data_IF_383433901425
#
_entry.id   IF_383433901425
#
_cell.length_a   1.000
_cell.length_b   1.000
_cell.length_c   1.000
_cell.angle_alpha   90.00
_cell.angle_beta   90.00
_cell.angle_gamma   90.00
#
_symmetry.space_group_name_H-M   'P 1'
#
loop_
_entity.id
_entity.type
_entity.pdbx_description
1 polymer ?
#
# COMPACT_ATOMS: atom_id res chain seq x y z
N UNK A 1 48.63 -4.36 -43.43
CA UNK A 1 47.15 -3.38 -42.99
C UNK A 1 46.29 -4.32 -42.02
N UNK A 2 46.25 -4.45 -41.01
CA UNK A 2 45.63 -5.59 -39.89
C UNK A 2 44.59 -4.52 -39.37
N UNK A 3 43.04 -4.91 -40.04
CA UNK A 3 42.05 -3.88 -39.44
C UNK A 3 41.38 -5.18 -37.72
N UNK A 4 42.11 -4.42 -36.88
CA UNK A 4 41.30 -5.09 -35.84
C UNK A 4 39.79 -4.44 -35.82
N UNK A 5 38.95 -4.92 -36.20
CA UNK A 5 37.31 -4.28 -35.86
C UNK A 5 37.12 -4.99 -34.21
N UNK A 6 37.33 -4.00 -33.62
CA UNK A 6 36.63 -4.32 -31.92
C UNK A 6 34.75 -4.74 -31.78
N UNK A 7 34.23 -5.07 -31.40
CA UNK A 7 33.33 -5.59 -31.25
C UNK A 7 32.95 -4.21 -30.40
N UNK A 8 31.95 -3.96 -30.85
CA UNK A 8 30.43 -2.91 -30.31
C UNK A 8 30.11 -3.50 -28.83
N UNK A 9 29.62 -2.95 -28.10
CA UNK A 9 29.00 -3.23 -27.24
C UNK A 9 27.80 -3.78 -27.10
N UNK A 10 27.58 -4.68 -27.70
CA UNK A 10 26.62 -5.77 -27.91
C UNK A 10 25.13 -5.52 -26.82
N UNK A 11 24.57 -5.04 -25.82
CA UNK A 11 23.83 -4.92 -24.84
C UNK A 11 23.12 -6.37 -25.24
N UNK A 12 23.76 -7.31 -23.95
CA UNK A 12 23.60 -8.66 -23.52
C UNK A 12 22.23 -8.96 -23.39
N UNK A 13 21.91 -10.70 -23.99
CA UNK A 13 20.58 -10.79 -23.54
C UNK A 13 19.74 -10.27 -22.38
N UNK A 14 20.65 -10.48 -21.05
CA UNK A 14 20.41 -10.36 -19.74
C UNK A 14 19.90 -8.86 -19.60
N UNK A 15 20.61 -7.78 -20.52
CA UNK A 15 20.29 -6.25 -20.32
C UNK A 15 19.10 -5.92 -21.21
N UNK A 16 18.61 -6.22 -22.15
CA UNK A 16 16.88 -6.29 -22.60
C UNK A 16 16.12 -6.95 -21.47
N UNK A 17 16.11 -8.22 -21.42
CA UNK A 17 15.32 -8.66 -20.15
C UNK A 17 15.29 -8.02 -18.90
N UNK A 18 16.44 -7.45 -18.33
CA UNK A 18 15.76 -6.22 -17.44
C UNK A 18 15.77 -5.15 -17.82
N UNK A 19 15.65 -4.62 -19.34
CA UNK A 19 15.01 -3.16 -19.46
C UNK A 19 13.29 -3.98 -19.87
N UNK A 20 12.99 -4.69 -20.39
CA UNK A 20 11.49 -5.33 -20.84
C UNK A 20 11.00 -5.37 -19.36
N UNK A 21 11.57 -6.14 -18.20
CA UNK A 21 11.24 -6.42 -16.96
C UNK A 21 10.74 -4.74 -16.38
N UNK A 22 11.77 -4.03 -15.82
CA UNK A 22 11.39 -2.71 -15.72
C UNK A 22 9.91 -1.98 -16.07
N UNK A 23 10.23 -2.18 -17.51
CA UNK A 23 9.22 -1.66 -18.46
C UNK A 23 7.70 -1.70 -17.77
N UNK A 24 7.50 -3.27 -18.07
CA UNK A 24 6.53 -3.94 -17.45
C UNK A 24 5.73 -3.88 -16.67
N UNK A 25 7.06 -3.91 -15.36
CA UNK A 25 6.75 -3.86 -13.60
C UNK A 25 6.18 -2.32 -13.58
N UNK A 26 6.81 -1.27 -14.52
CA UNK A 26 6.48 0.18 -13.91
C UNK A 26 5.00 0.09 -14.81
N UNK A 27 4.60 -0.52 -16.06
CA UNK A 27 3.25 -0.40 -16.64
C UNK A 27 2.09 -1.22 -15.65
N UNK A 28 2.52 -1.79 -14.89
CA UNK A 28 1.63 -3.10 -13.70
C UNK A 28 2.00 -1.95 -12.38
N UNK A 29 2.81 -1.02 -12.04
CA UNK A 29 2.36 -0.49 -10.79
C UNK A 29 1.76 0.12 -11.14
N UNK A 30 1.49 0.94 -12.69
CA UNK A 30 0.47 2.51 -12.76
C UNK A 30 -1.03 1.95 -12.70
N UNK A 31 -1.09 0.56 -13.32
CA UNK A 31 -2.72 0.09 -13.28
C UNK A 31 -3.23 -0.41 -11.59
N UNK A 32 -1.75 -0.53 -10.59
CA UNK A 32 -2.68 -1.37 -9.39
C UNK A 32 -2.69 0.50 -9.13
N UNK A 33 -1.74 1.64 -8.82
CA UNK A 33 -2.17 2.52 -8.60
C UNK A 33 -3.35 3.30 -9.55
N UNK A 34 -4.10 2.93 -10.15
CA UNK A 34 -5.22 3.72 -10.70
C UNK A 34 -6.54 2.64 -9.94
N UNK A 35 -6.39 1.16 -10.30
CA UNK A 35 -7.20 0.17 -9.14
C UNK A 35 -7.78 1.07 -7.62
N UNK A 36 -6.24 1.28 -7.15
CA UNK A 36 -6.75 1.70 -5.68
C UNK A 36 -7.50 3.31 -5.65
N UNK A 37 -7.38 3.56 -6.46
CA UNK A 37 -7.83 4.94 -7.13
C UNK A 37 -9.32 5.24 -6.75
N UNK A 38 -9.58 3.89 -8.46
CA UNK A 38 -10.63 3.14 -8.55
C UNK A 38 -11.78 2.84 -7.19
N UNK A 39 -11.03 2.15 -6.99
CA UNK A 39 -11.41 1.83 -4.94
C UNK A 39 -11.82 2.91 -4.12
N UNK A 40 -11.03 3.75 -3.82
CA UNK A 40 -11.03 5.15 -2.96
C UNK A 40 -12.54 5.93 -3.65
N UNK A 41 -12.58 5.84 -5.06
CA UNK A 41 -14.13 6.59 -5.81
C UNK A 41 -15.15 5.85 -5.54
N UNK A 42 -15.32 4.44 -5.91
CA UNK A 42 -16.36 3.39 -5.30
C UNK A 42 -16.86 3.60 -3.77
N UNK A 43 -15.54 3.31 -3.01
CA UNK A 43 -16.22 4.11 -1.46
C UNK A 43 -16.93 4.99 -1.17
N UNK A 44 -16.21 6.06 -1.80
CA UNK A 44 -17.08 7.43 -1.31
C UNK A 44 -18.37 7.58 -2.18
N UNK A 45 -18.49 6.78 -3.31
CA UNK A 45 -19.80 6.96 -4.17
C UNK A 45 -20.74 6.17 -3.53
N UNK A 46 -20.62 4.55 -3.08
CA UNK A 46 -20.87 4.12 -1.73
C UNK A 46 -21.41 5.01 -0.56
N UNK A 47 -21.11 5.61 0.16
CA UNK A 47 -21.24 6.50 1.12
C UNK A 47 -22.37 7.14 0.69
N UNK A 48 -22.30 7.99 -0.10
CA UNK A 48 -23.25 8.71 -0.35
C UNK A 48 -24.64 8.26 -1.47
N UNK A 49 -24.59 7.21 -1.84
CA UNK A 49 -26.15 6.18 -1.83
C UNK A 49 -26.26 5.55 -1.06
N UNK A 50 -25.65 5.20 0.38
CA UNK A 50 -26.26 4.60 1.49
C UNK A 50 -26.94 6.13 2.10
N UNK A 51 -26.18 6.99 2.04
CA UNK A 51 -27.06 8.38 2.67
C UNK A 51 -28.62 8.10 2.09
N UNK A 52 -28.40 8.44 0.73
CA UNK A 52 -29.42 8.56 -0.03
C UNK A 52 -30.49 7.33 -0.01
N UNK A 53 -29.94 6.20 0.98
CA UNK A 53 -31.24 5.39 0.90
C UNK A 53 -30.89 3.79 -0.26
N UNK A 54 -30.34 4.16 -0.84
CA UNK A 54 -30.48 3.55 -2.14
C UNK A 54 -29.44 2.02 -1.43
N UNK A 55 -29.53 1.38 -0.83
CA UNK A 55 -29.05 0.14 -0.47
C UNK A 55 -29.00 -1.09 -1.70
N UNK A 56 -29.84 -0.80 -2.66
CA UNK A 56 -29.73 -2.31 -3.80
C UNK A 56 -28.20 -1.48 -4.75
N UNK A 57 -28.33 -0.47 -4.56
CA UNK A 57 -26.79 -0.04 -5.55
C UNK A 57 -25.67 0.04 -4.57
N UNK A 58 -25.57 -0.15 -3.45
CA UNK A 58 -24.45 -0.01 -2.12
C UNK A 58 -23.64 -1.53 -2.71
N UNK A 59 -25.16 -2.17 -2.93
CA UNK A 59 -25.01 -3.70 -2.69
C UNK A 59 -23.89 -4.25 -3.95
N UNK A 60 -24.28 -3.91 -5.49
CA UNK A 60 -24.05 -3.35 -6.84
C UNK A 60 -22.66 -3.00 -6.75
N UNK A 61 -22.40 -2.09 -5.85
CA UNK A 61 -20.83 -1.45 -5.80
C UNK A 61 -20.19 -2.54 -4.92
N UNK A 62 -20.92 -3.26 -3.95
CA UNK A 62 -19.77 -3.97 -3.59
C UNK A 62 -19.09 -5.30 -3.80
N UNK A 63 -19.96 -5.61 -5.05
CA UNK A 63 -19.77 -7.18 -5.97
C UNK A 63 -18.23 -5.99 -6.51
N UNK A 64 -18.67 -5.32 -7.24
CA UNK A 64 -17.77 -4.71 -8.61
C UNK A 64 -16.30 -4.29 -7.39
N UNK A 65 -16.58 -3.97 -6.24
CA UNK A 65 -15.24 -3.89 -5.24
C UNK A 65 -14.76 -5.52 -5.12
N UNK A 66 -15.93 -6.54 -4.96
CA UNK A 66 -14.53 -7.76 -4.85
C UNK A 66 -14.30 -8.04 -5.96
N UNK A 67 -14.81 -7.86 -7.22
CA UNK A 67 -14.36 -7.91 -8.62
C UNK A 67 -12.76 -7.29 -8.94
N UNK A 68 -12.77 -5.94 -8.02
CA UNK A 68 -11.52 -5.03 -8.52
C UNK A 68 -10.81 -5.66 -7.35
N UNK A 69 -10.99 -6.17 -6.35
CA UNK A 69 -9.78 -6.63 -5.16
C UNK A 69 -9.34 -8.43 -6.15
N UNK A 70 -10.38 -8.69 -6.44
CA UNK A 70 -9.50 -9.68 -7.44
C UNK A 70 -8.84 -9.48 -8.51
N UNK A 71 -8.68 -8.79 -9.20
CA UNK A 71 -7.74 -8.01 -9.97
C UNK A 71 -6.89 -7.35 -9.61
N UNK A 72 -6.85 -6.88 -8.83
CA UNK A 72 -5.63 -5.75 -7.95
C UNK A 72 -4.83 -7.01 -7.24
N UNK A 73 -5.44 -8.45 -6.72
CA UNK A 73 -4.43 -9.23 -6.09
C UNK A 73 -3.51 -10.08 -8.00
N UNK A 74 -4.54 -10.40 -8.44
CA UNK A 74 -4.02 -10.24 -9.61
C UNK A 74 -2.90 -9.38 -10.52
N UNK A 75 -2.66 -8.37 -10.50
CA UNK A 75 -1.95 -7.60 -10.84
C UNK A 75 -0.90 -7.62 -10.03
N UNK A 76 -1.08 -7.87 -8.55
CA UNK A 76 0.42 -7.61 -7.41
C UNK A 76 1.11 -8.94 -7.64
N UNK A 77 0.35 -10.25 -7.83
CA UNK A 77 1.09 -11.34 -8.45
C UNK A 77 1.43 -11.66 -9.93
N UNK A 78 1.25 -11.14 -10.51
CA UNK A 78 1.93 -10.35 -12.10
C UNK A 78 3.42 -9.39 -12.01
N UNK A 79 2.92 -8.51 -10.76
CA UNK A 79 4.37 -7.87 -10.62
C UNK A 79 5.58 -8.75 -10.23
N UNK A 80 5.19 -9.52 -9.20
CA UNK A 80 6.00 -10.27 -8.52
C UNK A 80 6.60 -11.32 -9.64
N UNK A 81 6.32 -11.94 -10.24
CA UNK A 81 6.11 -12.72 -11.34
C UNK A 81 7.16 -12.34 -12.11
N UNK A 82 6.95 -11.05 -12.56
CA UNK A 82 7.81 -10.00 -14.20
C UNK A 82 9.31 -10.00 -13.27
N UNK A 83 9.17 -9.60 -11.91
CA UNK A 83 10.71 -9.53 -11.02
C UNK A 83 11.53 -10.32 -11.13
N UNK A 84 10.46 -11.93 -10.72
CA UNK A 84 11.30 -13.23 -10.36
C UNK A 84 12.08 -13.49 -11.55
N UNK A 85 11.54 -13.13 -13.12
CA UNK A 85 12.02 -13.97 -14.38
C UNK A 85 12.88 -13.63 -14.09
N UNK A 86 13.86 -12.48 -14.05
CA UNK A 86 14.83 -11.55 -13.98
C UNK A 86 15.81 -13.02 -13.26
N UNK A 87 15.52 -13.16 -12.16
CA UNK A 87 16.19 -14.29 -11.18
C UNK A 87 16.37 -15.46 -12.31
N UNK A 88 14.95 -16.11 -12.77
CA UNK A 88 14.99 -17.40 -13.32
C UNK A 88 15.39 -17.66 -14.47
N UNK A 89 16.05 -16.73 -15.35
CA UNK A 89 15.91 -16.29 -16.78
C UNK A 89 17.71 -16.91 -16.54
N UNK A 90 17.93 -18.57 -17.48
CA UNK A 90 19.20 -18.87 -17.30
C UNK A 90 19.80 -18.81 -18.47
N UNK A 91 20.73 -18.32 -19.33
CA UNK A 91 20.96 -18.17 -21.15
C UNK A 91 21.09 -19.46 -21.17
N UNK A 92 20.39 -19.91 -22.61
CA UNK A 92 20.54 -21.71 -22.88
C UNK A 92 20.58 -21.45 -24.51
N UNK A 93 21.33 -22.48 -25.19
CA UNK A 93 21.18 -22.27 -27.18
C UNK A 93 19.65 -22.61 -27.02
N UNK A 94 18.89 -22.95 -26.48
CA UNK A 94 17.39 -23.14 -26.88
C UNK A 94 16.59 -22.41 -26.43
N UNK A 95 15.39 -21.97 -27.01
CA UNK A 95 14.35 -21.03 -27.23
C UNK A 95 13.70 -20.82 -25.62
N UNK A 96 13.71 -19.79 -24.88
CA UNK A 96 13.14 -19.60 -23.64
C UNK A 96 11.53 -19.56 -24.11
N UNK A 97 10.65 -20.24 -23.77
CA UNK A 97 9.60 -19.97 -23.62
C UNK A 97 9.29 -18.79 -22.14
N UNK A 98 9.04 -17.94 -22.50
CA UNK A 98 9.19 -16.57 -21.83
C UNK A 98 7.38 -16.48 -20.93
N UNK A 99 6.26 -16.95 -22.12
CA UNK A 99 4.99 -17.26 -21.93
C UNK A 99 4.86 -17.61 -20.69
N UNK A 100 5.14 -19.25 -21.19
CA UNK A 100 4.77 -20.48 -20.19
C UNK A 100 5.62 -20.12 -19.04
N UNK A 101 6.58 -19.81 -18.89
CA UNK A 101 7.50 -19.59 -17.27
C UNK A 101 7.26 -18.23 -16.76
N UNK A 102 6.79 -17.37 -17.23
CA UNK A 102 5.69 -16.69 -16.38
C UNK A 102 4.12 -16.81 -16.03
N UNK A 103 3.48 -17.79 -16.81
CA UNK A 103 2.23 -18.30 -16.11
C UNK A 103 2.24 -19.13 -15.37
N UNK A 104 3.46 -20.29 -15.21
CA UNK A 104 4.08 -20.74 -14.12
C UNK A 104 3.96 -20.46 -13.12
N UNK A 105 4.95 -19.20 -12.86
CA UNK A 105 5.27 -18.56 -11.97
C UNK A 105 4.07 -17.19 -11.23
N UNK A 106 3.11 -17.20 -11.77
CA UNK A 106 1.78 -16.52 -11.10
C UNK A 106 1.06 -17.31 -11.03
N UNK A 107 1.30 -18.75 -11.16
CA UNK A 107 0.69 -19.49 -10.99
C UNK A 107 0.33 -20.43 -9.53
N UNK A 108 1.83 -19.97 -9.20
CA UNK A 108 2.85 -20.06 -8.07
C UNK A 108 2.33 -19.55 -7.31
N UNK A 109 2.33 -18.00 -7.77
CA UNK A 109 2.19 -17.25 -6.17
C UNK A 109 0.75 -16.99 -6.41
N UNK A 110 -0.04 -17.13 -6.92
CA UNK A 110 -1.63 -17.27 -6.38
C UNK A 110 -1.48 -18.41 -5.20
N UNK A 111 -1.68 -19.59 -5.90
CA UNK A 111 -1.39 -20.64 -4.85
C UNK A 111 -0.79 -20.21 -3.66
N UNK A 112 0.11 -19.73 -3.15
CA UNK A 112 1.22 -19.34 -2.17
C UNK A 112 -0.04 -17.89 -1.21
N UNK A 113 -0.39 -17.40 -2.17
CA UNK A 113 -0.95 -16.18 -1.71
C UNK A 113 -2.85 -15.94 -2.24
N UNK A 114 -2.99 -16.94 -1.10
CA UNK A 114 -4.93 -16.87 -1.89
C UNK A 114 -5.30 -15.49 -1.22
N UNK A 115 -6.47 -14.91 -1.45
CA UNK A 115 -6.75 -13.44 -1.22
C UNK A 115 -7.58 -13.93 0.51
N UNK A 116 -6.73 -12.72 1.49
CA UNK A 116 -7.43 -13.58 2.62
C UNK A 116 -8.92 -12.88 2.43
N UNK A 117 -9.63 -13.76 3.48
CA UNK A 117 -10.63 -13.39 3.61
C UNK A 117 -11.25 -11.94 4.88
N UNK A 118 -10.49 -11.25 4.93
CA UNK A 118 -10.21 -10.02 5.82
C UNK A 118 -9.41 -9.48 4.90
N UNK A 119 -9.93 -8.89 3.69
CA UNK A 119 -8.81 -8.16 3.07
C UNK A 119 -8.86 -6.49 3.67
N UNK A 120 -7.88 -6.07 3.96
CA UNK A 120 -8.17 -4.70 4.73
C UNK A 120 -9.34 -3.69 4.10
N UNK A 121 -9.20 -3.39 2.46
CA UNK A 121 -9.28 -2.56 1.94
C UNK A 121 -10.84 -3.29 1.70
N UNK A 122 -11.19 -4.10 1.39
CA UNK A 122 -12.90 -4.34 1.68
C UNK A 122 -13.67 -4.20 2.94
N UNK A 123 -12.78 -4.30 3.92
CA UNK A 123 -13.35 -3.59 5.04
C UNK A 123 -13.06 -2.36 5.53
N UNK A 124 -12.47 -1.98 4.92
CA UNK A 124 -12.57 -0.13 4.73
C UNK A 124 -13.47 0.19 4.24
N UNK A 125 -14.07 -0.71 3.15
CA UNK A 125 -15.44 -0.07 2.07
C UNK A 125 -16.61 -0.41 2.96
N UNK A 126 -16.98 -1.36 3.74
CA UNK A 126 -17.87 -1.94 4.35
C UNK A 126 -18.23 -0.90 5.80
N UNK A 127 -17.06 -0.68 6.39
CA UNK A 127 -16.86 0.23 7.59
C UNK A 127 -17.18 1.69 7.45
N UNK A 128 -16.67 1.90 6.07
CA UNK A 128 -17.12 3.71 5.51
C UNK A 128 -18.78 3.54 5.49
N UNK A 129 -19.33 2.27 4.60
CA UNK A 129 -20.66 2.19 4.74
C UNK A 129 -21.35 2.22 5.94
N UNK A 130 -21.18 1.46 7.18
CA UNK A 130 -21.76 1.28 7.94
C UNK A 130 -21.66 2.13 9.06
N UNK A 131 -20.48 3.03 9.05
CA UNK A 131 -20.52 4.58 9.85
C UNK A 131 -21.60 5.72 9.38
N UNK A 132 -21.86 5.55 8.02
CA UNK A 132 -23.22 6.31 7.64
C UNK A 132 -24.36 5.92 8.40
N UNK A 133 -24.64 5.38 9.49
CA UNK A 133 -25.76 5.31 10.42
C UNK A 133 -25.46 5.09 11.37
N UNK A 134 -24.34 4.78 11.75
CA UNK A 134 -23.79 4.00 13.15
C UNK A 134 -22.24 4.61 13.13
N UNK A 135 -22.26 6.16 13.23
CA UNK A 135 -20.63 6.49 13.87
C UNK A 135 -20.66 6.33 14.88
N UNK A 136 -19.14 6.02 15.47
CA UNK A 136 -18.27 5.83 16.65
C UNK A 136 -18.84 4.47 17.22
N UNK A 137 -19.95 3.27 16.58
CA UNK A 137 -20.52 2.05 17.00
C UNK A 137 -18.96 1.29 15.77
N UNK A 138 -18.74 -0.06 16.53
CA UNK A 138 -17.97 -0.96 15.73
C UNK A 138 -19.42 -1.72 14.85
N UNK A 139 -18.73 -2.14 13.83
CA UNK A 139 -19.17 -2.74 12.84
C UNK A 139 -19.22 -4.12 13.62
N UNK A 140 -20.97 -4.81 13.48
CA UNK A 140 -21.02 -5.95 14.17
C UNK A 140 -20.51 -7.12 13.36
N UNK A 141 -19.92 -8.41 14.22
CA UNK A 141 -19.34 -9.25 13.35
C UNK A 141 -17.46 -8.90 13.66
N UNK A 142 -17.59 -7.99 14.11
CA UNK A 142 -15.65 -7.71 14.26
C UNK A 142 -15.37 -8.03 15.54
N UNK A 143 -16.50 -8.81 16.86
CA UNK A 143 -15.95 -8.83 17.97
C UNK A 143 -15.21 -9.86 18.52
N UNK A 144 -14.83 -11.14 17.54
CA UNK A 144 -14.60 -11.85 17.95
C UNK A 144 -12.38 -12.03 17.49
N UNK A 145 -12.42 -10.84 17.10
CA UNK A 145 -10.79 -10.52 16.74
C UNK A 145 -10.57 -9.74 17.62
N UNK A 146 -9.40 -9.99 18.37
CA UNK A 146 -9.02 -9.74 19.70
C UNK A 146 -8.68 -8.41 19.80
N UNK A 147 -9.22 -7.18 20.54
CA UNK A 147 -8.69 -5.74 21.59
C UNK A 147 -7.33 -5.69 20.86
N UNK A 148 -7.11 -5.21 19.77
CA UNK A 148 -5.89 -4.37 18.97
C UNK A 148 -6.86 -3.15 18.68
N UNK A 149 -6.36 -2.18 19.74
CA UNK A 149 -6.47 -0.66 19.94
C UNK A 149 -5.52 -0.19 19.59
N UNK A 150 -5.26 -0.09 17.86
CA UNK A 150 -5.08 0.61 16.57
C UNK A 150 -5.60 1.01 15.63
N UNK A 151 -6.10 2.01 15.55
CA UNK A 151 -6.85 2.62 14.36
C UNK A 151 -7.05 2.02 13.28
N UNK A 152 -7.83 1.27 12.73
CA UNK A 152 -8.51 0.17 11.49
C UNK A 152 -8.86 1.34 10.56
N UNK A 153 -8.87 2.41 10.88
CA UNK A 153 -8.97 3.28 9.60
C UNK A 153 -8.13 3.48 8.72
N UNK A 154 -6.70 3.23 8.97
CA UNK A 154 -5.53 3.45 8.13
C UNK A 154 -4.50 2.43 7.46
N UNK A 155 -4.29 2.08 6.50
CA UNK A 155 -3.17 1.15 6.26
C UNK A 155 -2.30 1.79 6.72
N UNK A 156 -1.69 3.17 6.80
CA UNK A 156 -0.08 3.67 7.48
C UNK A 156 0.22 3.12 8.69
N UNK A 157 1.68 2.50 8.96
CA UNK A 157 1.85 1.89 9.95
C UNK A 157 2.31 2.78 11.13
N UNK A 158 2.48 4.35 10.71
CA UNK A 158 2.18 5.41 11.96
C UNK A 158 1.70 6.72 11.14
N UNK A 159 0.96 7.60 12.04
CA UNK A 159 1.03 8.40 12.05
C UNK A 159 1.20 9.71 12.13
N UNK A 160 2.45 9.84 12.53
CA UNK A 160 3.66 10.92 12.53
C UNK A 160 4.99 10.23 12.28
N UNK A 161 6.04 11.42 11.43
CA UNK A 161 7.38 10.62 10.98
C UNK A 161 8.28 10.99 12.26
N UNK A 162 8.92 9.94 13.02
CA UNK A 162 9.73 9.38 14.06
C UNK A 162 10.70 10.49 14.06
N UNK A 163 11.00 11.17 12.75
CA UNK A 163 12.52 12.33 12.93
C UNK A 163 12.06 13.37 13.17
N UNK A 164 10.93 14.25 12.65
CA UNK A 164 10.84 15.25 12.99
C UNK A 164 9.51 15.75 13.21
N UNK A 165 8.44 14.66 13.74
CA UNK A 165 7.41 14.88 14.80
C UNK A 165 6.37 15.09 14.06
N UNK A 166 6.28 15.52 12.79
CA UNK A 166 5.13 16.02 11.72
C UNK A 166 4.04 14.74 11.69
N UNK A 167 2.68 15.37 11.56
CA UNK A 167 2.04 14.20 10.71
C UNK A 167 1.93 13.56 9.42
N UNK A 168 1.98 12.63 9.84
CA UNK A 168 2.28 11.91 7.60
C UNK A 168 1.71 12.81 6.45
N UNK A 169 0.26 13.22 7.22
CA UNK A 169 0.02 14.39 6.14
C UNK A 169 0.59 14.82 5.91
N UNK A 170 1.09 15.73 6.36
CA UNK A 170 1.60 17.31 6.64
C UNK A 170 3.16 16.76 6.04
N UNK A 171 3.66 15.69 5.68
CA UNK A 171 4.47 15.75 4.98
C UNK A 171 4.95 16.18 3.59
N UNK A 172 5.74 17.09 3.31
CA UNK A 172 6.09 17.31 2.03
C UNK A 172 6.61 16.51 1.16
N UNK A 173 7.57 15.43 1.45
CA UNK A 173 8.68 15.02 0.64
C UNK A 173 8.37 13.04 1.33
N UNK A 174 7.00 12.70 1.58
CA UNK A 174 6.79 11.50 2.09
C UNK A 174 7.54 10.12 1.66
N UNK A 175 8.09 9.38 2.21
CA UNK A 175 8.75 8.40 1.56
C UNK A 175 8.73 7.01 2.91
N UNK A 176 8.75 5.97 2.47
CA UNK A 176 8.49 4.46 2.96
C UNK A 176 9.57 3.38 3.21
N UNK A 177 9.66 2.86 3.99
CA UNK A 177 10.58 1.91 3.90
C UNK A 177 10.40 0.64 3.84
N UNK A 178 10.59 0.13 2.45
CA UNK A 178 10.21 -1.20 2.25
C UNK A 178 10.25 -2.48 2.71
N UNK A 179 11.14 -2.63 3.89
CA UNK A 179 11.19 -3.72 4.84
C UNK A 179 10.68 -3.54 6.25
N UNK A 180 10.37 -1.90 6.66
CA UNK A 180 9.51 -2.18 7.70
C UNK A 180 8.50 -1.07 7.82
N UNK A 181 8.00 -0.62 6.50
CA UNK A 181 6.82 -0.09 6.04
C UNK A 181 6.57 1.56 7.16
N UNK A 182 7.33 1.70 7.69
CA UNK A 182 7.35 2.67 8.43
C UNK A 182 7.85 4.43 7.42
N UNK A 183 7.06 5.22 7.67
CA UNK A 183 7.12 6.38 7.03
C UNK A 183 7.99 7.65 7.68
N UNK A 184 8.41 8.55 6.52
CA UNK A 184 9.40 9.41 6.86
C UNK A 184 9.17 10.73 6.18
N UNK A 185 10.05 12.03 6.47
CA UNK A 185 10.13 12.67 5.73
C UNK A 185 11.53 12.39 4.74
N UNK A 186 11.36 12.85 3.75
CA UNK A 186 12.43 12.30 2.76
C UNK A 186 14.04 12.59 3.47
N UNK A 187 14.35 14.22 3.95
CA UNK A 187 15.85 14.76 3.90
C UNK A 187 16.07 14.69 4.90
N UNK A 188 15.24 14.84 6.18
CA UNK A 188 15.73 13.88 7.45
C UNK A 188 15.97 12.69 7.44
N UNK A 189 15.30 11.78 7.39
CA UNK A 189 15.38 10.36 6.75
C UNK A 189 17.33 10.02 5.87
N UNK A 190 17.29 10.88 5.29
CA UNK A 190 18.23 10.87 4.34
C UNK A 190 19.63 11.10 5.31
N UNK A 191 19.72 12.23 6.03
CA UNK A 191 20.71 12.39 6.57
C UNK A 191 20.91 11.62 7.96
N UNK A 192 19.60 11.12 8.29
CA UNK A 192 19.57 10.01 9.64
C UNK A 192 20.65 8.87 8.45
N UNK A 193 20.31 8.19 7.81
CA UNK A 193 21.38 7.08 7.18
C UNK A 193 22.68 7.68 7.20
N UNK A 194 22.87 8.73 6.66
CA UNK A 194 24.18 8.93 6.55
C UNK A 194 25.09 9.13 7.33
N UNK A 195 24.43 9.77 8.58
CA UNK A 195 25.08 10.00 10.10
C UNK A 195 25.67 8.56 10.65
N UNK A 196 24.51 7.93 10.23
CA UNK A 196 24.52 6.17 11.31
C UNK A 196 25.45 5.30 10.55
N UNK A 197 25.88 5.59 9.42
CA UNK A 197 27.19 4.71 8.19
C UNK A 197 26.78 3.45 8.62
N UNK A 198 27.83 2.77 9.87
CA UNK A 198 27.76 1.44 10.25
C UNK A 198 26.05 0.89 10.08
N UNK A 199 25.21 1.16 10.90
CA UNK A 199 23.87 0.39 11.22
C UNK A 199 22.63 1.46 11.18
N UNK A 200 22.51 2.03 10.55
CA UNK A 200 20.73 2.85 10.47
C UNK A 200 20.15 2.01 10.89
N UNK A 201 19.84 1.67 12.06
CA UNK A 201 18.54 1.40 12.41
C UNK A 201 17.12 2.43 11.99
N UNK A 202 15.92 1.55 12.58
CA UNK A 202 14.71 2.47 11.81
C UNK A 202 14.58 3.31 13.24
N UNK A 203 14.38 4.32 13.29
CA UNK A 203 13.87 5.62 14.05
C UNK A 203 12.87 4.77 14.96
N UNK A 204 11.68 3.85 14.70
CA UNK A 204 10.45 3.80 15.66
C UNK A 204 10.88 2.66 16.41
N UNK A 205 10.85 3.23 18.12
CA UNK A 205 11.08 1.94 18.99
C UNK A 205 10.16 0.65 18.52
N UNK A 206 11.30 -0.48 18.91
CA UNK A 206 11.02 -1.33 18.80
C UNK A 206 10.83 -2.06 17.57
N UNK A 207 11.24 -0.78 16.28
CA UNK A 207 11.54 -1.49 14.86
C UNK A 207 13.28 -2.02 15.12
N UNK A 208 13.37 -3.66 14.67
CA UNK A 208 14.66 -4.15 14.45
C UNK A 208 15.26 -3.72 13.47
N UNK A 209 14.48 -3.43 12.04
CA UNK A 209 15.14 -3.36 10.31
C UNK A 209 16.29 -2.29 10.38
N UNK A 210 17.37 -2.59 10.06
CA UNK A 210 18.37 -1.59 9.46
C UNK A 210 18.09 -1.15 8.07
N UNK A 211 17.99 0.08 8.10
CA UNK A 211 17.71 1.02 6.66
C UNK A 211 18.76 1.02 5.75
N UNK A 212 18.24 1.33 4.51
CA UNK A 212 19.10 1.09 3.46
C UNK A 212 18.27 2.55 2.26
N UNK A 213 18.90 3.20 2.29
CA UNK A 213 18.67 4.41 1.18
C UNK A 213 17.56 4.21 -0.14
N UNK A 214 18.53 2.91 -1.01
CA UNK A 214 17.41 2.19 -2.13
C UNK A 214 16.45 1.61 -1.51
N UNK A 215 16.20 1.14 -0.08
CA UNK A 215 14.83 0.66 0.46
C UNK A 215 13.94 1.64 0.92
N UNK A 216 14.27 2.98 0.82
CA UNK A 216 13.14 4.25 1.56
C UNK A 216 12.87 5.02 0.39
N UNK A 217 11.96 4.23 -0.16
CA UNK A 217 11.15 5.25 -1.33
C UNK A 217 9.79 5.80 -1.24
N UNK A 218 9.61 7.02 -1.84
CA UNK A 218 7.98 7.27 -2.07
C UNK A 218 7.35 6.34 -2.94
N UNK A 219 6.97 5.11 -2.47
CA UNK A 219 5.98 4.13 -3.45
C UNK A 219 4.80 5.01 -4.03
N UNK A 220 4.45 4.82 -5.14
CA UNK A 220 2.94 4.94 -5.64
C UNK A 220 1.74 4.78 -4.79
N UNK A 221 1.60 3.75 -3.83
CA UNK A 221 0.10 3.57 -3.17
C UNK A 221 0.46 4.47 -1.72
N UNK A 222 1.54 4.76 -1.18
CA UNK A 222 1.92 5.84 0.02
C UNK A 222 0.87 6.82 -0.31
N UNK A 223 1.21 7.81 -1.42
CA UNK A 223 0.21 8.67 -1.77
C UNK A 223 -0.95 8.66 -1.67
N UNK A 224 -1.73 7.51 -2.04
CA UNK A 224 -2.86 7.21 -2.16
C UNK A 224 -3.06 7.45 -0.83
N UNK A 225 -2.83 6.50 0.05
CA UNK A 225 -2.92 5.76 1.46
C UNK A 225 -3.07 7.37 2.12
N UNK A 226 -1.60 8.30 1.93
CA UNK A 226 -1.51 9.65 2.44
C UNK A 226 -2.75 10.47 2.73
N UNK A 227 -3.65 10.56 1.41
CA UNK A 227 -4.84 11.10 0.72
C UNK A 227 -5.97 10.76 1.29
N UNK A 228 -5.81 9.49 0.96
CA UNK A 228 -7.09 8.66 1.84
C UNK A 228 -7.67 9.07 3.59
N UNK A 229 -5.47 8.59 4.04
CA UNK A 229 -6.15 9.42 5.07
C UNK A 229 -6.14 11.13 5.70
N UNK A 230 -6.46 11.91 4.73
CA UNK A 230 -6.60 13.53 4.95
C UNK A 230 -7.85 13.68 4.57
N UNK A 231 -8.45 12.43 3.73
CA UNK A 231 -9.72 13.04 3.42
C UNK A 231 -11.15 12.56 4.74
N UNK A 232 -10.31 11.26 5.43
CA UNK A 232 -10.92 10.68 6.65
C UNK A 232 -10.91 12.13 7.56
N UNK A 233 -9.82 12.57 8.20
CA UNK A 233 -9.60 13.46 9.06
C UNK A 233 -10.41 14.55 8.87
N UNK A 234 -10.55 15.16 7.47
CA UNK A 234 -11.69 15.94 6.88
C UNK A 234 -13.17 15.74 7.23
N UNK A 235 -13.44 14.71 7.92
CA UNK A 235 -14.79 14.04 7.86
C UNK A 235 -14.87 13.99 9.88
N UNK A 236 -13.82 13.84 9.93
CA UNK A 236 -13.44 13.46 11.87
C UNK A 236 -14.37 14.61 12.47
N UNK A 237 -13.50 16.05 11.76
CA UNK A 237 -13.22 17.79 12.38
C UNK A 237 -14.39 18.51 13.01
N UNK A 238 -15.73 17.55 12.74
CA UNK A 238 -16.78 17.91 13.42
C UNK A 238 -16.92 17.36 14.99
N UNK A 239 -16.44 17.94 16.18
CA UNK A 239 -15.92 17.61 17.36
C UNK A 239 -17.15 17.12 17.69
N UNK A 240 -17.07 15.36 18.27
CA UNK A 240 -17.90 15.45 19.56
C UNK A 240 -17.51 16.23 20.83
N UNK A 241 -18.10 17.64 21.23
CA UNK A 241 -18.11 18.08 22.23
C UNK A 241 -17.81 16.79 23.66
N UNK A 242 -16.68 15.92 24.32
CA UNK A 242 -16.50 15.60 24.97
C UNK A 242 -17.12 16.68 26.37
N UNK A 243 -18.28 16.76 26.74
CA UNK A 243 -18.86 17.39 27.87
C UNK A 243 -18.26 16.59 29.01
N UNK A 244 -17.16 17.76 29.79
CA UNK A 244 -16.78 17.02 31.14
C UNK A 244 -17.96 17.55 32.04
N UNK A 245 -18.37 16.16 32.17
CA UNK A 245 -19.40 16.32 33.76
C UNK A 245 -18.94 16.21 35.43
N UNK A 246 -17.53 16.38 35.49
CA UNK A 246 -17.46 16.68 36.59
C UNK A 246 -17.25 17.57 37.73
N UNK A 247 -18.94 18.20 37.70
CA UNK A 247 -19.28 19.08 38.63
C UNK A 247 -19.84 17.98 40.24
N UNK A 248 -18.67 17.86 40.65
CA UNK A 248 -19.13 17.70 42.18
C UNK A 248 -19.71 18.92 43.04
N UNK A 249 -21.29 18.60 42.92
CA UNK A 249 -22.15 19.31 43.70
C UNK A 249 -21.56 19.26 45.30
N UNK A 250 -20.41 20.28 45.64
CA UNK A 250 -20.70 20.30 47.13
C UNK A 250 -21.79 20.79 48.23
N UNK A 251 -22.57 19.90 48.55
CA UNK A 251 -23.55 20.12 49.46
C UNK A 251 -23.39 19.11 50.60
N UNK A 252 -22.69 19.56 51.32
CA UNK A 252 -23.35 19.88 52.84
C UNK A 252 -22.06 20.11 53.73
#
# INVERSE_FOLDING_TARGET
MASTSAPRPHSSAAGRIATAVSSLSSDNQSLIVDIRKAQAMIKGIAVDLEKDQQSDKVKELEATVLELLEAYNDCTCFSEAIQSIRSLYQPSDQPTNFKKLLEDEVAKLKEASPLPPNNPLYRQFKEAIWNVHHAGQPMPGEEQEDIVMTSTQSNLLNITCPLTGKPVIELQSPVRCMDCKHIYEKDPIMHYIRMKKAHPQCPVAGCPKILHMERVVCDPLLSIEIEEMRSTENVTVQPTVVEDFTEVDDDE
#
